data_IF_952359140738
#
_entry.id   IF_952359140738
#
_cell.length_a   1.000
_cell.length_b   1.000
_cell.length_c   1.000
_cell.angle_alpha   90.00
_cell.angle_beta   90.00
_cell.angle_gamma   90.00
#
_symmetry.space_group_name_H-M   'P 1'
#
loop_
_entity.id
_entity.type
_entity.pdbx_description
1 polymer ?
#
# COMPACT_ATOMS: atom_id res chain seq x y z
N UNK A 1 24.09 -1.49 2.70
CA UNK A 1 23.00 -1.07 2.31
C UNK A 1 22.30 -0.63 3.75
N UNK A 2 21.50 0.91 2.97
CA UNK A 2 20.83 1.59 4.17
C UNK A 2 19.50 0.75 4.82
N UNK A 3 19.31 0.35 5.79
CA UNK A 3 17.52 -0.16 6.23
C UNK A 3 16.76 0.48 5.72
N UNK A 4 15.77 -0.39 4.93
CA UNK A 4 14.27 0.12 4.52
C UNK A 4 13.62 1.08 6.29
N UNK A 5 13.38 2.38 5.68
CA UNK A 5 12.30 2.46 6.83
C UNK A 5 11.27 1.75 6.56
N UNK A 6 10.79 1.60 7.42
CA UNK A 6 9.00 1.13 8.11
C UNK A 6 7.97 2.40 8.33
N UNK A 7 6.66 2.32 7.89
CA UNK A 7 6.30 3.44 8.88
C UNK A 7 4.64 2.31 8.93
N UNK A 8 4.37 2.56 9.98
CA UNK A 8 2.88 1.99 10.32
C UNK A 8 2.22 3.33 10.05
N UNK A 9 1.27 2.91 9.05
CA UNK A 9 -0.39 4.52 8.97
C UNK A 9 -1.49 3.63 9.52
N UNK A 10 -2.63 4.44 9.94
CA UNK A 10 -4.13 4.15 9.91
C UNK A 10 -5.16 4.14 9.53
N UNK A 11 -6.15 3.68 9.18
CA UNK A 11 -7.38 4.51 8.64
C UNK A 11 -6.79 4.99 7.19
N UNK A 12 -6.08 4.84 6.13
CA UNK A 12 -6.08 4.95 5.34
C UNK A 12 -6.67 4.50 3.81
N UNK A 13 -7.20 5.73 3.37
CA UNK A 13 -8.78 5.44 1.83
C UNK A 13 -7.34 5.28 1.04
N UNK A 14 -8.08 3.96 -0.10
CA UNK A 14 -7.62 3.72 -1.31
C UNK A 14 -8.82 4.51 -2.11
N UNK A 15 -7.69 5.63 -2.77
CA UNK A 15 -8.15 6.23 -3.54
C UNK A 15 -8.20 5.60 -5.65
N UNK A 16 -7.41 4.67 -5.62
CA UNK A 16 -6.96 3.80 -6.66
C UNK A 16 -7.14 2.60 -6.58
N UNK A 17 -7.74 1.46 -7.27
CA UNK A 17 -7.30 0.17 -7.74
C UNK A 17 -7.21 0.07 -9.28
N UNK A 18 -6.63 -0.63 -9.54
CA UNK A 18 -6.24 -0.98 -11.39
C UNK A 18 -5.71 -2.13 -11.49
N UNK A 19 -6.80 -3.52 -11.46
CA UNK A 19 -6.16 -5.10 -11.84
C UNK A 19 -5.68 -5.13 -10.48
N UNK A 20 -3.97 -5.50 -10.30
CA UNK A 20 -3.11 -6.02 -9.54
C UNK A 20 -2.16 -4.92 -9.02
N UNK A 21 -2.86 -3.95 -8.97
CA UNK A 21 -1.78 -1.97 -8.61
C UNK A 21 -2.98 -1.04 -7.55
N UNK A 22 -2.57 0.12 -6.66
CA UNK A 22 -3.15 1.02 -6.56
C UNK A 22 -2.39 1.70 -5.82
N UNK A 23 -3.13 3.06 -5.32
CA UNK A 23 -2.72 3.92 -4.71
C UNK A 23 -3.80 4.49 -3.59
N UNK A 24 -3.05 4.68 -2.16
CA UNK A 24 -3.82 4.97 -1.02
C UNK A 24 -3.14 6.34 -0.52
N UNK A 25 -4.76 7.02 -0.28
CA UNK A 25 -4.15 8.73 -0.27
C UNK A 25 -3.59 9.22 -1.17
N UNK A 26 -3.44 9.17 -2.38
CA UNK A 26 -2.78 9.12 -4.04
C UNK A 26 -1.48 9.17 -3.16
N UNK A 27 -0.15 8.53 -2.20
CA UNK A 27 0.79 8.87 -1.85
C UNK A 27 1.79 7.66 -1.61
N UNK A 28 1.08 6.44 -1.30
CA UNK A 28 1.41 5.02 -1.20
C UNK A 28 0.94 3.95 -2.35
N UNK A 29 1.74 3.69 -2.71
CA UNK A 29 1.61 2.57 -3.71
C UNK A 29 1.14 1.60 -3.31
N UNK A 30 0.37 0.04 -3.68
CA UNK A 30 0.57 -1.23 -3.80
C UNK A 30 0.48 -2.03 -4.36
N UNK A 31 1.34 -3.09 -4.85
CA UNK A 31 1.09 -3.95 -5.72
C UNK A 31 0.39 -5.76 -5.15
N UNK A 32 -0.80 -6.33 -5.47
CA UNK A 32 -0.62 -7.51 -5.02
C UNK A 32 0.20 -8.65 -5.06
N UNK A 33 0.94 -8.42 -6.03
CA UNK A 33 2.33 -9.78 -5.79
C UNK A 33 2.86 -9.43 -4.57
N UNK A 34 3.00 -8.51 -4.24
CA UNK A 34 3.93 -8.27 -2.68
C UNK A 34 3.29 -7.79 -1.65
N UNK A 35 2.04 -7.56 -2.10
CA UNK A 35 1.52 -7.48 -0.58
C UNK A 35 0.62 -8.55 -0.02
N UNK A 36 0.86 -8.14 1.11
CA UNK A 36 0.06 -9.48 2.66
C UNK A 36 -1.05 -8.97 2.67
N UNK A 37 -2.30 -9.64 2.35
CA UNK A 37 -3.63 -9.53 2.43
C UNK A 37 -4.24 -10.16 3.07
N UNK A 38 -5.50 -9.83 3.95
CA UNK A 38 -6.18 -11.20 4.21
C UNK A 38 -6.88 -12.10 2.92
N UNK A 39 -6.99 -13.21 3.35
CA UNK A 39 -7.42 -14.52 1.76
C UNK A 39 -8.79 -14.07 1.76
N UNK A 40 -9.02 -13.72 0.14
CA UNK A 40 -10.07 -13.50 -0.39
C UNK A 40 -10.73 -11.70 -0.25
N UNK A 41 -9.97 -11.00 0.14
CA UNK A 41 -9.81 -9.72 0.16
C UNK A 41 -9.05 -9.44 -1.16
N UNK A 42 -10.20 -7.94 -2.15
CA UNK A 42 -9.84 -7.47 -3.22
C UNK A 42 -10.00 -5.80 -3.00
N UNK A 43 -8.86 -4.89 -2.76
CA UNK A 43 -9.02 -4.09 -2.26
C UNK A 43 -9.50 -3.07 -3.30
N UNK A 44 -10.35 -2.47 -2.92
CA UNK A 44 -11.16 -1.81 -3.87
C UNK A 44 -11.08 -0.37 -3.41
N UNK A 45 -11.72 1.08 -4.52
CA UNK A 45 -11.52 2.22 -3.93
C UNK A 45 -12.56 2.68 -3.03
N UNK A 46 -12.49 3.94 -1.84
CA UNK A 46 -13.08 3.81 -0.96
C UNK A 46 -13.06 3.25 0.61
N UNK A 47 -12.24 1.48 0.08
CA UNK A 47 -12.14 0.71 1.27
C UNK A 47 -10.90 1.48 2.24
N UNK A 48 -11.13 1.65 3.58
CA UNK A 48 -10.04 2.16 4.61
C UNK A 48 -9.83 1.08 5.14
N UNK A 49 -8.63 1.00 5.15
CA UNK A 49 -7.42 0.04 5.34
C UNK A 49 -6.12 0.59 6.59
N UNK A 50 -5.94 -0.14 7.25
CA UNK A 50 -4.20 -0.28 8.30
C UNK A 50 -3.02 -0.83 7.30
N UNK A 51 -1.75 -0.10 7.21
CA UNK A 51 -0.87 -0.22 5.65
C UNK A 51 0.13 -0.11 6.74
N UNK A 52 0.97 -1.38 6.46
CA UNK A 52 2.69 -1.42 6.98
C UNK A 52 3.18 -1.03 5.66
N UNK A 53 3.80 0.08 5.50
CA UNK A 53 5.14 0.28 4.15
C UNK A 53 6.23 0.66 4.31
N UNK A 54 7.10 0.58 3.46
CA UNK A 54 8.23 0.85 3.44
C UNK A 54 9.12 1.76 2.88
N UNK A 55 9.49 2.79 2.88
CA UNK A 55 10.11 3.38 1.75
C UNK A 55 10.93 2.66 0.25
N UNK A 56 10.05 3.38 -0.50
CA UNK A 56 10.03 2.87 -2.01
C UNK A 56 11.09 3.45 -2.70
N UNK A 57 11.88 2.44 -3.35
CA UNK A 57 12.87 3.29 -4.50
C UNK A 57 12.47 4.01 -5.77
N UNK A 58 10.88 3.72 -5.88
CA UNK A 58 9.89 4.52 -7.42
C UNK A 58 9.98 6.26 -7.00
N UNK A 59 10.39 6.85 -7.93
CA UNK A 59 10.26 8.35 -7.83
C UNK A 59 8.93 8.56 -7.69
N UNK A 60 8.35 7.69 -8.06
CA UNK A 60 6.81 8.42 -8.45
C UNK A 60 5.93 8.32 -6.33
N UNK A 61 6.18 7.49 -5.97
CA UNK A 61 5.59 6.93 -4.48
C UNK A 61 6.60 6.88 -3.76
N UNK A 62 7.03 7.67 -2.34
CA UNK A 62 7.39 7.92 -1.23
C UNK A 62 7.81 6.41 -0.67
N UNK A 63 6.49 5.60 -0.63
CA UNK A 63 6.06 4.44 0.29
C UNK A 63 5.76 3.47 -0.91
N UNK A 64 5.56 2.51 -0.48
CA UNK A 64 5.18 1.19 -0.84
C UNK A 64 4.58 0.36 0.19
N UNK A 65 3.36 -0.11 -0.02
CA UNK A 65 2.43 -1.58 0.63
C UNK A 65 2.76 -2.29 1.11
N UNK A 66 3.09 -2.93 2.03
CA UNK A 66 3.77 -4.60 2.10
C UNK A 66 2.28 -5.23 3.08
N UNK A 67 1.87 -4.80 3.49
CA UNK A 67 0.42 -5.50 4.70
C UNK A 67 -0.75 -4.55 4.56
N UNK A 68 -1.54 -5.27 4.07
CA UNK A 68 -2.79 -4.22 4.78
C UNK A 68 -3.98 -5.25 5.63
N UNK A 69 -4.41 -4.62 6.09
CA UNK A 69 -5.62 -4.76 7.36
C UNK A 69 -6.75 -4.49 7.07
#
# INVERSE_FOLDING_TARGET
MRPLKHHHINEVCITRADGRTGVLEDTIFFTLDSLKLPSGCVPQPDDVVNVNAVQSIQSQYFWRAVIMT
#
